data_IF_148782277032
#
_entry.id   IF_148782277032
#
_cell.length_a   1.000
_cell.length_b   1.000
_cell.length_c   1.000
_cell.angle_alpha   90.00
_cell.angle_beta   90.00
_cell.angle_gamma   90.00
#
_symmetry.space_group_name_H-M   'P 1'
#
loop_
_entity.id
_entity.type
_entity.pdbx_description
1 polymer ?
#
# COMPACT_ATOMS: atom_id res chain seq x y z
N UNK A 1 -18.79 13.86 2.72
CA UNK A 1 -17.94 13.26 4.16
C UNK A 1 -16.36 12.78 3.17
N UNK A 2 -15.37 12.83 3.86
CA UNK A 2 -14.48 12.40 3.26
C UNK A 2 -14.73 10.91 3.72
N UNK A 3 -14.18 9.97 3.05
CA UNK A 3 -13.51 8.72 3.01
C UNK A 3 -12.05 8.19 3.21
N UNK A 4 -11.50 7.64 4.34
CA UNK A 4 -10.58 6.84 4.54
C UNK A 4 -10.52 5.41 4.50
N UNK A 5 -9.23 4.55 3.52
CA UNK A 5 -9.68 3.57 3.63
C UNK A 5 -8.62 2.91 4.32
N UNK A 6 -8.83 2.12 4.93
CA UNK A 6 -7.62 1.43 6.24
C UNK A 6 -7.66 -0.18 6.20
N UNK A 7 -6.37 -0.10 5.59
CA UNK A 7 -5.93 -1.53 5.83
C UNK A 7 -5.18 -2.35 6.59
N UNK A 8 -5.44 -3.26 6.99
CA UNK A 8 -4.70 -3.89 8.80
C UNK A 8 -3.94 -4.96 8.09
N UNK A 9 -2.36 -4.98 9.39
CA UNK A 9 -1.54 -5.95 8.73
C UNK A 9 -1.92 -7.35 8.84
N UNK A 10 -0.93 -8.10 8.92
CA UNK A 10 -1.12 -9.67 7.80
C UNK A 10 -1.79 -10.32 9.06
N UNK A 11 -1.71 -10.46 9.96
CA UNK A 11 -2.06 -10.78 11.40
C UNK A 11 -3.36 -10.60 12.08
N UNK A 12 -3.70 -9.31 11.52
CA UNK A 12 -4.92 -8.54 12.09
C UNK A 12 -6.09 -8.54 10.84
N UNK A 13 -7.44 -7.85 11.52
CA UNK A 13 -8.76 -7.71 10.56
C UNK A 13 -8.53 -6.50 11.01
N UNK A 14 -10.14 -5.98 10.16
CA UNK A 14 -10.47 -4.61 9.47
C UNK A 14 -11.21 -4.54 11.41
N UNK A 15 -11.28 -5.58 12.61
CA UNK A 15 -11.73 -5.03 13.73
C UNK A 15 -11.06 -4.83 14.77
N UNK A 16 -9.61 -4.34 14.36
CA UNK A 16 -8.37 -4.76 15.06
C UNK A 16 -8.21 -3.15 15.94
N UNK A 17 -7.35 -3.16 17.01
CA UNK A 17 -7.66 -1.49 17.97
C UNK A 17 -7.27 -0.22 17.10
N UNK A 18 -6.00 -0.86 16.21
CA UNK A 18 -5.98 0.36 15.24
C UNK A 18 -6.68 0.94 14.24
N UNK A 19 -7.63 0.20 13.78
CA UNK A 19 -9.36 0.28 13.10
C UNK A 19 -10.31 0.93 13.86
N UNK A 20 -10.27 0.51 15.08
CA UNK A 20 -11.56 0.91 15.91
C UNK A 20 -10.65 2.46 15.97
N UNK A 21 -9.53 2.77 16.70
CA UNK A 21 -9.46 4.20 17.18
C UNK A 21 -8.96 4.83 15.53
N UNK A 22 -8.91 4.82 14.69
CA UNK A 22 -9.02 5.52 13.70
C UNK A 22 -10.70 5.51 13.27
N UNK A 23 -11.51 4.74 13.47
CA UNK A 23 -12.99 5.18 13.64
C UNK A 23 -13.51 6.24 14.12
N UNK A 24 -13.17 5.95 15.52
CA UNK A 24 -13.19 7.40 16.64
C UNK A 24 -12.85 8.36 16.82
N UNK A 25 -11.25 8.81 16.31
CA UNK A 25 -10.51 9.62 15.65
C UNK A 25 -11.25 10.62 15.06
N UNK A 26 -12.04 9.92 13.87
CA UNK A 26 -12.28 10.48 12.29
C UNK A 26 -13.93 10.07 12.64
N UNK A 27 -14.57 10.50 13.99
CA UNK A 27 -16.05 10.37 14.18
C UNK A 27 -16.39 11.71 13.84
N UNK A 28 -17.56 11.44 12.74
CA UNK A 28 -18.30 12.78 12.38
C UNK A 28 -17.87 13.60 11.11
N UNK A 29 -16.31 13.37 10.86
CA UNK A 29 -15.36 13.86 10.53
C UNK A 29 -15.34 13.52 8.98
N UNK A 30 -14.77 11.90 8.97
CA UNK A 30 -14.33 11.27 7.59
C UNK A 30 -15.16 9.51 8.11
N UNK A 31 -15.72 9.19 7.04
CA UNK A 31 -16.31 7.56 7.05
C UNK A 31 -14.51 7.12 6.84
N UNK A 32 -14.71 6.09 8.09
CA UNK A 32 -13.18 5.36 7.72
C UNK A 32 -13.74 3.91 7.62
N UNK A 33 -13.71 3.06 6.49
CA UNK A 33 -13.77 1.84 6.07
C UNK A 33 -12.59 1.12 6.16
N UNK A 34 -12.59 -0.30 6.67
CA UNK A 34 -11.87 -1.12 7.53
C UNK A 34 -12.26 -2.73 7.11
N UNK A 35 -11.82 -2.75 5.85
CA UNK A 35 -12.45 -4.81 5.41
C UNK A 35 -11.25 -5.81 5.86
N UNK A 36 -12.20 -6.75 6.43
CA UNK A 36 -11.07 -7.95 6.48
C UNK A 36 -10.74 -8.15 5.00
N UNK A 37 -9.58 -8.32 4.80
CA UNK A 37 -8.34 -8.66 3.64
C UNK A 37 -7.87 -9.63 3.50
N UNK A 38 -8.61 -10.03 2.03
CA UNK A 38 -7.89 -12.02 1.86
C UNK A 38 -6.36 -12.03 2.14
N UNK A 39 -6.03 -13.36 2.44
CA UNK A 39 -5.03 -13.33 3.13
C UNK A 39 -4.02 -13.75 1.46
N UNK A 40 -4.48 -14.17 0.68
CA UNK A 40 -3.73 -14.16 -0.75
C UNK A 40 -3.32 -12.61 -1.41
N UNK A 41 -2.01 -12.38 -1.00
CA UNK A 41 -2.03 -10.80 -1.29
C UNK A 41 -1.95 -10.47 -3.09
N UNK A 42 -2.30 -11.40 -4.20
CA UNK A 42 -3.16 -11.13 -5.53
C UNK A 42 -4.56 -10.89 -5.55
N UNK A 43 -5.48 -11.82 -4.55
CA UNK A 43 -6.58 -11.83 -4.09
C UNK A 43 -6.94 -10.07 -3.50
N UNK A 44 -5.89 -9.55 -2.70
CA UNK A 44 -6.04 -8.86 -1.46
C UNK A 44 -6.00 -7.70 -2.40
N UNK A 45 -5.10 -7.55 -3.32
CA UNK A 45 -4.91 -6.13 -4.33
C UNK A 45 -6.22 -5.83 -5.11
N UNK A 46 -6.76 -7.23 -5.84
CA UNK A 46 -7.62 -7.29 -6.25
C UNK A 46 -9.02 -6.47 -5.63
N UNK A 47 -9.55 -7.40 -4.48
CA UNK A 47 -10.37 -6.83 -3.77
C UNK A 47 -10.38 -5.40 -3.09
N UNK A 48 -8.97 -5.04 -2.65
CA UNK A 48 -8.89 -3.59 -2.34
C UNK A 48 -9.10 -2.33 -3.62
N UNK A 49 -8.82 -2.88 -5.11
CA UNK A 49 -8.82 -2.34 -6.11
C UNK A 49 -10.69 -2.01 -6.14
N UNK A 50 -10.82 -3.10 -6.10
CA UNK A 50 -12.50 -3.10 -6.45
C UNK A 50 -13.60 -1.98 -5.31
N UNK A 51 -12.91 -1.82 -3.79
CA UNK A 51 -13.12 -1.26 -2.86
C UNK A 51 -12.60 -0.04 -3.45
N UNK A 52 -12.14 0.86 -3.68
CA UNK A 52 -11.40 2.08 -4.19
C UNK A 52 -12.05 2.16 -5.16
N UNK A 53 -12.68 1.27 -6.00
CA UNK A 53 -13.08 2.18 -7.54
C UNK A 53 -15.29 1.85 -6.90
N UNK A 54 -15.43 1.33 -6.06
CA UNK A 54 -16.66 1.42 -5.54
C UNK A 54 -16.74 2.58 -4.50
N UNK A 55 -16.10 2.40 -3.59
CA UNK A 55 -16.13 3.75 -2.03
C UNK A 55 -15.37 5.14 -2.58
N UNK A 56 -14.51 5.25 -3.98
CA UNK A 56 -13.84 5.85 -4.25
C UNK A 56 -13.81 6.84 -2.78
N UNK A 57 -12.35 6.40 -2.04
CA UNK A 57 -11.83 6.96 -0.85
C UNK A 57 -11.08 8.18 -0.81
N UNK A 58 -10.75 8.43 -0.24
CA UNK A 58 -10.17 10.30 -0.28
C UNK A 58 -8.05 10.21 0.49
N UNK A 59 -8.15 9.13 0.75
CA UNK A 59 -6.84 8.47 1.74
C UNK A 59 -6.96 6.93 1.74
N UNK A 60 -5.90 6.39 1.18
CA UNK A 60 -5.26 5.06 1.69
C UNK A 60 -4.23 5.44 3.30
N UNK A 61 -4.62 4.55 3.74
CA UNK A 61 -3.99 3.80 5.27
C UNK A 61 -3.63 2.30 5.62
N UNK A 62 -2.24 2.51 5.18
CA UNK A 62 -1.96 1.06 5.70
C UNK A 62 -1.23 0.78 6.86
N UNK A 63 -0.88 -0.23 7.66
CA UNK A 63 -0.09 -0.92 8.90
C UNK A 63 0.43 -2.02 8.43
N UNK A 64 2.31 -2.06 8.13
CA UNK A 64 3.17 -3.37 8.39
C UNK A 64 2.61 -3.52 6.38
N UNK A 65 1.97 -5.05 6.51
CA UNK A 65 1.06 -5.62 5.19
C UNK A 65 0.46 -4.52 4.72
N UNK A 66 -0.89 -4.54 5.49
CA UNK A 66 -1.71 -3.20 4.70
C UNK A 66 -0.67 -2.14 4.32
N UNK A 67 0.10 -1.63 4.80
CA UNK A 67 0.99 -0.35 3.98
C UNK A 67 2.19 -0.69 2.51
N UNK A 68 2.37 -1.99 2.68
CA UNK A 68 2.83 -2.88 1.73
C UNK A 68 1.54 -2.47 0.31
N UNK A 69 0.31 -2.85 0.14
CA UNK A 69 -0.46 -2.27 -0.47
C UNK A 69 -0.96 -1.36 -0.91
N UNK A 70 -1.19 -0.69 0.69
CA UNK A 70 -1.49 1.12 0.19
C UNK A 70 -0.55 1.58 -0.83
N UNK A 71 1.03 1.42 -0.87
CA UNK A 71 2.37 1.41 -0.91
C UNK A 71 2.43 1.49 -2.53
N UNK A 72 1.44 -0.14 -3.34
CA UNK A 72 1.55 -0.46 -4.21
C UNK A 72 0.17 -0.23 -4.89
N UNK A 73 -0.69 1.09 -4.62
CA UNK A 73 -1.79 0.95 -4.99
C UNK A 73 -1.88 2.77 -5.11
N UNK A 74 -1.58 3.43 -4.06
CA UNK A 74 -1.60 4.42 -4.28
C UNK A 74 -1.08 5.74 -5.68
N UNK A 75 0.77 4.90 -6.12
CA UNK A 75 0.42 5.85 -7.27
C UNK A 75 -0.05 5.32 -8.76
N UNK A 76 -0.67 3.83 -8.51
CA UNK A 76 -1.63 3.40 -9.40
C UNK A 76 -3.25 4.35 -9.62
N UNK A 77 -3.75 4.46 -8.27
CA UNK A 77 -5.25 5.03 -8.58
C UNK A 77 -5.43 6.60 -8.35
N UNK A 78 -3.78 7.02 -7.92
CA UNK A 78 -4.12 8.06 -7.76
C UNK A 78 -4.39 9.15 -6.52
N UNK A 79 -4.80 8.43 -5.19
CA UNK A 79 -5.25 8.41 -4.18
C UNK A 79 -3.88 8.53 -3.17
N UNK A 80 -3.71 9.73 -2.29
CA UNK A 80 -2.55 9.34 -1.40
C UNK A 80 -2.67 8.67 0.05
N UNK A 81 -1.45 8.41 0.33
CA UNK A 81 -1.36 7.04 1.41
C UNK A 81 -0.33 7.25 2.40
N UNK A 82 -0.82 7.05 4.00
CA UNK A 82 -0.18 7.13 5.27
C UNK A 82 0.06 5.23 5.41
N UNK A 83 1.31 5.39 5.28
CA UNK A 83 1.96 4.03 5.66
C UNK A 83 2.14 4.10 6.76
N UNK A 84 2.15 3.55 8.05
CA UNK A 84 2.40 2.54 9.12
C UNK A 84 3.20 1.90 9.25
N UNK A 85 4.60 2.14 9.82
CA UNK A 85 5.43 0.84 9.79
C UNK A 85 5.31 -0.55 8.61
N UNK A 86 5.56 0.35 7.53
CA UNK A 86 5.56 -0.33 6.04
C UNK A 86 6.41 -1.62 6.17
N UNK A 87 5.99 -2.80 5.82
CA UNK A 87 6.85 -4.03 5.65
C UNK A 87 6.70 -4.23 4.43
N UNK A 88 7.62 -4.07 3.55
CA UNK A 88 8.54 -4.26 1.96
C UNK A 88 9.07 -5.63 1.88
N UNK A 89 9.38 -6.52 2.56
CA UNK A 89 9.98 -7.65 2.50
C UNK A 89 8.88 -8.93 2.91
N UNK A 90 7.82 -9.38 2.79
CA UNK A 90 6.35 -10.26 3.55
C UNK A 90 7.20 -11.22 2.95
N UNK A 91 8.10 -11.73 1.99
CA UNK A 91 8.65 -13.29 1.94
C UNK A 91 9.67 -13.48 2.77
N UNK A 92 10.18 -12.38 3.62
CA UNK A 92 11.16 -12.73 4.26
C UNK A 92 10.71 -13.18 5.51
N UNK A 93 10.13 -12.61 5.62
CA UNK A 93 8.91 -12.28 7.10
C UNK A 93 7.94 -13.76 7.63
N UNK A 94 7.46 -13.95 6.03
CA UNK A 94 7.21 -15.22 6.17
C UNK A 94 7.91 -16.31 6.71
N UNK A 95 8.80 -16.08 5.86
CA UNK A 95 9.80 -17.45 6.04
C UNK A 95 10.78 -17.52 7.45
N UNK A 96 10.92 -16.03 8.12
CA UNK A 96 10.93 -16.37 9.34
C UNK A 96 9.77 -16.82 10.49
N UNK A 97 8.62 -16.77 10.18
CA UNK A 97 7.47 -17.06 10.86
C UNK A 97 7.56 -18.58 11.16
N UNK A 98 7.66 -19.60 10.11
CA UNK A 98 7.89 -20.96 9.79
C UNK A 98 9.13 -20.99 10.29
N UNK A 99 10.13 -20.70 10.58
CA UNK A 99 11.10 -21.19 11.32
C UNK A 99 11.12 -21.15 12.61
N UNK A 100 10.49 -20.08 13.17
CA UNK A 100 9.79 -20.07 14.51
C UNK A 100 9.30 -20.81 14.95
N UNK A 101 7.87 -21.28 14.09
CA UNK A 101 6.96 -22.41 14.56
C UNK A 101 7.69 -23.64 14.48
N UNK A 102 8.63 -23.82 13.55
CA UNK A 102 9.59 -25.17 13.35
C UNK A 102 9.90 -25.77 14.78
N UNK A 103 11.07 -24.40 15.26
CA UNK A 103 11.73 -24.20 16.66
C UNK A 103 11.02 -24.13 17.55
N UNK A 104 9.77 -23.82 17.84
CA UNK A 104 8.75 -24.12 18.84
C UNK A 104 7.95 -25.57 18.99
N UNK A 105 8.04 -26.01 18.06
CA UNK A 105 7.81 -27.79 17.50
C UNK A 105 8.76 -28.12 18.30
N UNK A 106 10.14 -28.01 17.81
CA UNK A 106 11.23 -28.94 18.30
C UNK A 106 11.54 -29.14 19.72
N UNK A 107 11.13 -28.04 20.78
CA UNK A 107 11.19 -27.50 21.88
C UNK A 107 9.90 -28.39 22.37
N UNK A 108 8.86 -27.92 21.64
CA UNK A 108 8.00 -28.72 22.72
C UNK A 108 7.27 -30.48 22.64
N UNK A 109 8.09 -31.52 21.14
CA UNK A 109 8.19 -32.34 21.40
C UNK A 109 9.48 -32.59 22.18
N UNK A 110 10.69 -32.09 22.40
CA UNK A 110 11.84 -32.09 23.48
C UNK A 110 11.41 -32.17 24.96
N UNK A 111 10.31 -31.95 25.11
CA UNK A 111 9.83 -31.43 26.73
C UNK A 111 8.58 -32.59 27.18
N UNK A 112 8.21 -32.65 26.22
CA UNK A 112 7.28 -34.08 25.75
C UNK A 112 6.93 -35.27 26.10
N UNK A 113 8.10 -35.35 25.39
CA UNK A 113 8.80 -36.85 25.44
C UNK A 113 7.28 -38.18 24.73
N UNK A 114 6.90 -37.26 24.32
CA UNK A 114 5.64 -38.17 23.27
C UNK A 114 5.61 -37.74 21.67
N UNK A 115 6.13 -39.04 21.36
CA UNK A 115 6.12 -38.81 19.82
C UNK A 115 4.54 -39.34 19.53
N UNK A 116 3.99 -38.04 19.05
CA UNK A 116 2.83 -37.80 18.58
C UNK A 116 3.03 -38.28 17.04
N UNK A 117 1.93 -39.83 16.88
CA UNK A 117 1.42 -40.02 16.03
C UNK A 117 1.52 -39.94 14.72
N UNK A 118 2.76 -40.24 13.91
CA UNK A 118 2.40 -39.26 12.39
C UNK A 118 1.07 -39.14 11.56
N UNK A 119 0.46 -38.27 11.88
CA UNK A 119 -0.36 -38.01 10.73
C UNK A 119 0.29 -37.38 9.42
N UNK A 120 0.18 -38.06 8.40
CA UNK A 120 0.56 -38.08 6.94
C UNK A 120 0.17 -36.61 6.35
N UNK A 121 1.76 -35.56 7.14
CA UNK A 121 1.84 -34.44 6.59
C UNK A 121 1.93 -34.15 4.81
N UNK A 122 0.81 -32.89 4.49
CA UNK A 122 1.33 -32.92 2.92
C UNK A 122 2.51 -32.15 2.89
N UNK A 123 4.16 -32.63 2.29
CA UNK A 123 4.93 -31.89 2.60
C UNK A 123 4.91 -30.17 2.34
N UNK A 124 5.39 -29.29 3.29
CA UNK A 124 5.23 -27.91 2.60
C UNK A 124 4.17 -27.06 3.34
N UNK A 125 2.84 -28.01 3.93
CA UNK A 125 2.04 -26.84 4.75
C UNK A 125 2.69 -26.63 6.14
N UNK A 126 2.78 -25.49 6.29
CA UNK A 126 3.19 -25.08 7.89
C UNK A 126 2.18 -24.52 8.04
N UNK A 127 0.77 -24.71 8.89
CA UNK A 127 0.12 -24.19 9.83
C UNK A 127 0.80 -23.22 10.52
N UNK A 128 0.24 -21.64 10.61
CA UNK A 128 0.35 -21.05 11.69
C UNK A 128 -1.31 -20.70 12.45
N UNK A 129 -1.00 -21.42 13.78
CA UNK A 129 -2.48 -21.06 14.43
C UNK A 129 -2.02 -19.81 15.04
N UNK A 130 -2.19 -18.22 13.91
CA UNK A 130 -2.43 -17.44 15.25
C UNK A 130 -3.67 -17.16 14.79
N UNK A 131 -4.38 -16.54 16.09
CA UNK A 131 -5.88 -15.94 15.82
C UNK A 131 -5.02 -14.81 14.80
N UNK A 132 -5.95 -14.58 14.06
CA UNK A 132 -6.04 -12.94 13.72
C UNK A 132 -6.63 -12.52 14.54
N UNK A 133 -6.17 -11.49 15.26
CA UNK A 133 -6.97 -10.87 16.64
C UNK A 133 -8.17 -10.87 17.07
N UNK A 134 -9.40 -11.12 16.45
CA UNK A 134 -10.64 -11.45 16.24
C UNK A 134 -10.88 -13.02 17.00
N UNK A 135 -9.56 -13.88 16.89
CA UNK A 135 -9.63 -15.77 17.32
C UNK A 135 -10.14 -16.15 16.05
N UNK A 136 -10.69 -16.46 15.14
CA UNK A 136 -11.12 -17.74 14.32
C UNK A 136 -10.89 -17.65 13.38
N UNK A 137 -10.09 -17.28 12.57
CA UNK A 137 -8.93 -17.81 11.36
C UNK A 137 -7.82 -18.13 11.79
N UNK A 138 -7.61 -19.84 10.91
CA UNK A 138 -6.36 -20.27 10.79
C UNK A 138 -5.14 -19.73 9.54
N UNK A 139 -4.68 -19.12 9.59
CA UNK A 139 -3.35 -18.86 8.93
C UNK A 139 -2.61 -19.94 8.17
N UNK A 140 -2.89 -20.34 7.39
CA UNK A 140 -2.37 -20.90 6.53
C UNK A 140 -1.15 -20.52 5.83
N UNK A 141 0.03 -20.64 6.39
CA UNK A 141 1.65 -20.07 5.49
C UNK A 141 2.27 -21.00 5.13
N UNK A 142 1.94 -21.19 3.57
CA UNK A 142 2.63 -22.51 2.64
C UNK A 142 3.76 -21.43 1.54
N UNK A 143 4.36 -22.40 0.69
CA UNK A 143 5.40 -21.78 -0.38
C UNK A 143 4.56 -20.67 -1.51
N UNK A 144 3.08 -21.30 -1.59
CA UNK A 144 2.52 -20.96 -2.74
C UNK A 144 2.24 -19.02 -2.18
N UNK A 145 1.87 -18.89 -0.96
CA UNK A 145 1.48 -17.38 -0.53
C UNK A 145 2.50 -16.52 -0.33
N UNK A 146 4.00 -17.39 0.08
CA UNK A 146 5.04 -16.82 0.22
C UNK A 146 5.81 -16.33 -1.73
N UNK A 147 5.58 -17.15 -2.51
CA UNK A 147 5.87 -16.57 -3.80
C UNK A 147 5.22 -15.48 -4.23
N UNK A 148 3.11 -15.99 -3.69
CA UNK A 148 2.45 -14.66 -4.40
C UNK A 148 3.48 -13.25 -3.65
N UNK A 149 3.64 -13.28 -2.94
CA UNK A 149 4.13 -11.92 -1.98
C UNK A 149 5.47 -11.55 -2.80
N UNK A 150 6.15 -13.02 -2.97
CA UNK A 150 7.94 -12.46 -3.99
C UNK A 150 7.37 -11.86 -5.61
N UNK A 151 6.49 -12.31 -5.96
CA UNK A 151 6.04 -11.76 -7.40
C UNK A 151 5.80 -10.17 -7.46
N UNK A 152 5.35 -9.81 -6.49
CA UNK A 152 4.56 -8.39 -5.66
C UNK A 152 5.69 -7.79 -5.40
N UNK A 153 6.57 -8.28 -4.69
CA UNK A 153 7.60 -7.78 -4.14
C UNK A 153 8.81 -6.99 -5.20
N UNK A 154 9.07 -7.91 -6.28
CA UNK A 154 9.69 -7.50 -7.21
C UNK A 154 9.22 -6.46 -8.29
N UNK A 155 8.31 -5.85 -8.10
CA UNK A 155 7.69 -4.93 -8.66
C UNK A 155 6.78 -3.90 -7.93
N UNK A 156 7.24 -4.08 -6.85
CA UNK A 156 6.07 -3.18 -5.67
C UNK A 156 6.37 -1.70 -5.93
N UNK A 157 7.70 -0.98 -6.52
CA UNK A 157 8.09 0.03 -6.79
C UNK A 157 7.93 1.11 -8.20
N UNK A 158 7.43 -0.20 -8.99
CA UNK A 158 7.39 0.12 -10.57
C UNK A 158 6.80 1.19 -11.46
N UNK A 159 5.96 1.48 -10.11
CA UNK A 159 4.47 2.75 -10.42
C UNK A 159 5.37 4.06 -9.63
N UNK A 160 6.14 3.61 -8.88
CA UNK A 160 6.54 5.29 -8.15
C UNK A 160 7.12 6.20 -9.21
N UNK A 161 6.30 6.95 -9.24
CA UNK A 161 6.75 8.60 -10.38
C UNK A 161 6.90 9.62 -9.52
N UNK A 162 7.99 10.82 -9.52
CA UNK A 162 7.95 12.02 -8.76
C UNK A 162 7.07 12.78 -8.43
N UNK A 163 6.06 12.74 -8.79
CA UNK A 163 4.51 13.20 -8.66
C UNK A 163 3.88 12.48 -6.87
N UNK A 164 4.61 11.21 -7.03
CA UNK A 164 3.79 10.44 -5.52
C UNK A 164 4.53 10.39 -4.70
N UNK A 165 6.15 11.16 -5.11
CA UNK A 165 7.53 11.22 -3.57
C UNK A 165 6.90 11.87 -2.51
N UNK A 166 5.97 12.80 -2.78
CA UNK A 166 5.30 13.57 -1.97
C UNK A 166 3.60 12.87 -1.06
N UNK A 167 2.55 12.16 -2.26
CA UNK A 167 1.67 12.14 -1.64
C UNK A 167 1.44 10.84 -1.00
N UNK A 168 2.47 10.37 -0.72
CA UNK A 168 2.98 8.66 -0.08
C UNK A 168 3.97 9.17 1.37
N UNK A 169 3.09 9.04 2.62
CA UNK A 169 3.96 10.01 3.58
C UNK A 169 4.19 8.39 4.70
N UNK A 170 5.47 8.03 5.28
CA UNK A 170 5.62 7.04 6.04
C UNK A 170 5.33 7.66 7.75
N UNK A 171 5.29 6.40 8.43
CA UNK A 171 5.31 6.71 9.85
C UNK A 171 5.75 5.81 10.62
N UNK A 172 6.90 5.63 10.68
CA UNK A 172 7.80 4.38 11.25
C UNK A 172 7.76 5.00 12.98
N UNK A 173 7.70 3.47 13.80
CA UNK A 173 7.63 3.66 15.26
C UNK A 173 9.33 3.27 15.53
N UNK A 174 9.99 4.37 16.45
CA UNK A 174 10.96 4.39 16.96
C UNK A 174 11.65 2.65 17.53
N UNK A 175 10.47 2.14 18.07
CA UNK A 175 10.84 0.86 18.96
C UNK A 175 10.01 -0.75 18.18
N UNK A 176 10.29 -0.15 16.89
CA UNK A 176 9.27 -1.13 15.84
C UNK A 176 11.04 -2.10 15.62
N UNK A 177 10.73 -3.31 16.21
CA UNK A 177 11.76 -4.31 15.98
C UNK A 177 11.44 -5.13 14.89
N UNK A 178 10.34 -4.88 13.92
CA UNK A 178 10.28 -5.91 12.63
C UNK A 178 10.02 -5.34 11.42
N UNK A 179 10.18 -3.85 11.68
CA UNK A 179 10.34 -3.32 10.15
C UNK A 179 10.86 -2.06 9.91
N UNK A 180 12.22 -2.45 9.43
CA UNK A 180 13.15 -1.04 9.42
C UNK A 180 13.47 -0.58 8.23
N UNK A 181 12.15 -0.32 7.79
CA UNK A 181 12.11 -0.28 6.13
C UNK A 181 12.33 1.34 5.50
N UNK A 182 11.98 2.24 6.71
CA UNK A 182 12.30 3.96 6.45
C UNK A 182 13.55 3.84 5.12
N UNK A 183 14.92 3.51 5.24
CA UNK A 183 15.92 3.09 4.47
C UNK A 183 15.65 3.02 2.60
N UNK A 184 14.93 1.92 3.04
CA UNK A 184 14.36 1.80 1.49
C UNK A 184 13.27 2.65 1.23
N UNK A 185 12.27 3.08 2.26
CA UNK A 185 10.91 4.45 1.76
C UNK A 185 11.54 5.07 1.23
N UNK A 186 12.41 5.85 1.73
CA UNK A 186 13.68 7.24 1.78
C UNK A 186 14.37 7.30 0.39
N UNK A 187 13.78 5.83 -0.44
CA UNK A 187 14.82 5.81 -1.88
C UNK A 187 14.12 5.95 -3.20
N UNK A 188 11.80 6.14 -2.64
CA UNK A 188 11.28 6.21 -3.73
C UNK A 188 9.91 7.32 -2.84
N UNK A 189 10.16 7.89 -2.06
CA UNK A 189 9.19 8.91 -0.85
C UNK A 189 10.27 10.03 -0.43
N UNK A 190 9.09 11.37 0.06
CA UNK A 190 10.06 12.18 1.06
C UNK A 190 9.66 12.28 2.08
N UNK A 191 8.56 12.08 2.36
CA UNK A 191 8.20 12.06 3.69
C UNK A 191 7.52 11.13 4.49
N UNK A 192 8.95 11.26 5.56
CA UNK A 192 8.83 10.21 6.58
C UNK A 192 8.76 10.86 7.77
N UNK A 193 7.85 10.65 8.74
CA UNK A 193 7.84 11.16 10.19
C UNK A 193 8.13 9.41 11.04
N UNK A 194 8.23 9.69 12.69
CA UNK A 194 8.39 8.98 14.13
C UNK A 194 7.61 9.37 15.23
N UNK A 195 6.99 8.07 15.31
CA UNK A 195 6.24 7.90 16.93
C UNK A 195 7.45 6.80 17.44
N UNK A 196 7.08 7.36 18.78
CA UNK A 196 7.61 6.68 20.00
C UNK A 196 7.54 5.08 20.32
N UNK A 197 6.59 4.37 19.49
CA UNK A 197 5.96 3.78 19.30
C UNK A 197 6.67 1.89 18.63
N UNK A 198 6.08 0.89 18.67
CA UNK A 198 6.38 -0.08 18.03
C UNK A 198 5.58 -0.47 16.83
N UNK A 199 6.02 -2.18 16.21
CA UNK A 199 5.81 -2.23 15.26
C UNK A 199 3.79 -2.04 14.83
N UNK A 200 3.39 -2.66 15.82
CA UNK A 200 1.41 -2.58 16.27
C UNK A 200 1.33 -1.35 17.09
N UNK A 201 0.71 -0.20 16.46
CA UNK A 201 0.17 1.04 17.49
C UNK A 201 -0.65 0.97 18.34
N UNK A 202 -0.39 1.12 19.30
CA UNK A 202 -1.72 1.59 20.53
C UNK A 202 -2.69 2.36 20.06
N UNK A 203 -3.69 2.47 20.99
CA UNK A 203 -5.12 3.26 20.13
C UNK A 203 -4.85 4.57 20.52
N UNK A 204 -4.34 4.69 21.05
CA UNK A 204 -3.23 6.53 22.21
C UNK A 204 -2.46 6.99 21.11
N UNK A 205 -1.40 5.82 20.57
CA UNK A 205 -0.64 6.34 19.55
C UNK A 205 -1.21 6.50 18.27
N UNK A 206 -2.32 5.93 17.89
CA UNK A 206 -2.92 6.44 16.84
C UNK A 206 -3.50 7.41 17.17
N UNK A 207 -4.43 7.62 17.73
CA UNK A 207 -4.86 8.93 18.00
C UNK A 207 -3.83 10.32 18.16
N UNK A 208 -2.83 9.77 19.09
CA UNK A 208 -1.58 10.90 19.35
C UNK A 208 -0.87 11.23 17.45
N UNK A 209 -0.61 10.44 16.75
CA UNK A 209 0.69 9.93 15.52
C UNK A 209 -0.66 10.11 14.30
N UNK A 210 -0.90 9.32 14.62
CA UNK A 210 -1.66 9.19 13.39
C UNK A 210 -2.63 10.15 12.54
N UNK A 211 -3.75 9.84 13.84
CA UNK A 211 -5.30 10.62 13.64
C UNK A 211 -4.26 12.40 13.20
N UNK A 212 -3.74 13.12 13.61
CA UNK A 212 -3.03 14.60 13.17
C UNK A 212 -2.41 14.60 11.59
N UNK A 213 -1.21 13.22 11.51
CA UNK A 213 -1.04 13.53 9.50
C UNK A 213 -2.25 13.14 8.59
N UNK A 214 -3.18 12.31 9.42
CA UNK A 214 -4.42 11.60 8.24
C UNK A 214 -5.08 13.38 8.16
N UNK A 215 -5.71 13.69 9.12
CA UNK A 215 -5.92 14.71 9.00
C UNK A 215 -5.38 15.98 8.42
N UNK A 216 -4.04 16.08 8.57
CA UNK A 216 -3.11 16.68 7.30
C UNK A 216 -3.28 16.52 6.28
N UNK A 217 -3.11 15.12 5.67
CA UNK A 217 -3.48 15.02 4.32
C UNK A 217 -4.39 14.90 3.78
N UNK A 218 -5.61 14.38 4.54
CA UNK A 218 -7.03 15.02 4.33
C UNK A 218 -7.01 16.52 4.22
N UNK A 219 -6.87 17.36 4.38
CA UNK A 219 -6.52 18.19 4.11
C UNK A 219 -5.77 19.11 2.91
N UNK A 220 -4.42 18.26 2.90
CA UNK A 220 -3.55 18.94 1.51
C UNK A 220 -4.09 18.35 0.37
N UNK A 221 -4.80 17.32 0.46
CA UNK A 221 -5.07 16.25 -1.34
C UNK A 221 -5.79 16.35 -0.93
N UNK A 222 -7.36 17.23 -0.28
CA UNK A 222 -9.00 17.04 -0.21
C UNK A 222 -9.12 18.32 -1.33
N UNK A 223 -8.76 18.53 -2.23
CA UNK A 223 -8.71 19.53 -3.21
C UNK A 223 -8.12 18.34 -4.53
N UNK A 224 -9.05 17.61 -5.32
CA UNK A 224 -8.81 17.00 -6.74
C UNK A 224 -8.03 18.60 -7.10
N UNK A 225 -6.14 18.50 -6.80
CA UNK A 225 -5.75 19.08 -7.69
C UNK A 225 -5.95 18.90 -9.46
N UNK A 226 -6.54 19.84 -10.44
CA UNK A 226 -7.00 18.88 -11.54
C UNK A 226 -5.30 19.52 -11.95
N UNK A 227 -4.81 18.25 -12.67
CA UNK A 227 -3.23 18.33 -13.07
C UNK A 227 -3.18 18.61 -14.21
N UNK A 228 -2.62 19.61 -14.55
CA UNK A 228 -2.36 20.23 -16.29
C UNK A 228 -0.81 20.27 -16.77
N UNK A 229 -0.69 19.68 -17.84
CA UNK A 229 0.88 19.85 -18.54
C UNK A 229 0.51 20.66 -19.61
N UNK A 230 1.78 20.70 -20.04
CA UNK A 230 2.22 21.40 -21.50
C UNK A 230 3.09 20.38 -21.90
N UNK A 231 2.83 19.90 -23.27
CA UNK A 231 3.67 18.83 -24.19
C UNK A 231 4.91 20.21 -24.66
N UNK A 232 5.77 19.42 -25.25
CA UNK A 232 7.23 20.44 -25.84
C UNK A 232 6.90 21.30 -27.05
N UNK A 233 5.50 20.52 -27.91
CA UNK A 233 5.01 21.77 -28.85
C UNK A 233 4.25 22.54 -28.01
N UNK A 234 3.93 22.86 -26.69
CA UNK A 234 3.48 23.61 -26.67
C UNK A 234 1.79 23.56 -26.30
N UNK A 235 1.62 22.24 -26.80
CA UNK A 235 -0.39 22.35 -26.41
C UNK A 235 -0.42 21.97 -24.79
N UNK A 236 -1.71 22.12 -24.17
CA UNK A 236 -2.15 22.15 -23.29
C UNK A 236 -3.04 21.33 -23.17
N UNK A 237 -2.83 20.50 -21.65
CA UNK A 237 -3.68 19.30 -21.16
C UNK A 237 -4.41 19.29 -19.98
N UNK A 238 -4.99 18.53 -19.82
CA UNK A 238 -5.91 18.18 -18.19
C UNK A 238 -5.42 16.79 -18.17
N UNK A 239 -4.68 16.17 -17.29
CA UNK A 239 -4.83 14.68 -16.55
C UNK A 239 -6.04 14.42 -16.02
N UNK A 240 -6.52 13.36 -16.53
CA UNK A 240 -7.47 12.97 -16.07
C UNK A 240 -7.96 11.65 -15.00
N UNK A 241 -7.15 10.46 -15.63
CA UNK A 241 -6.58 9.70 -14.94
C UNK A 241 -5.96 8.62 -15.11
N UNK A 242 -4.81 7.65 -14.50
CA UNK A 242 -4.21 6.19 -15.60
C UNK A 242 -5.64 5.60 -15.26
N UNK A 243 -4.99 4.69 -16.50
CA UNK A 243 -6.09 3.35 -17.01
C UNK A 243 -4.90 2.22 -17.50
N UNK A 244 -6.05 1.19 -17.70
CA UNK A 244 -4.97 0.12 -18.21
C UNK A 244 -5.50 -0.46 -19.73
N UNK A 245 -4.32 -0.76 -20.15
CA UNK A 245 -4.90 -1.46 -21.80
C UNK A 245 -5.45 -2.47 -21.31
N UNK A 246 -6.36 -3.12 -22.11
CA UNK A 246 -6.99 -4.23 -21.68
C UNK A 246 -6.52 -5.24 -22.75
N UNK A 247 -5.60 -5.05 -23.65
CA UNK A 247 -5.21 -6.59 -24.13
C UNK A 247 -3.37 -7.00 -23.79
N UNK A 248 -2.74 -5.86 -23.65
CA UNK A 248 -1.59 -5.19 -23.11
C UNK A 248 -1.11 -5.30 -22.01
N UNK A 249 -2.20 -4.86 -20.96
CA UNK A 249 -2.04 -4.51 -19.88
C UNK A 249 -0.87 -3.51 -19.41
N UNK A 250 -0.82 -2.31 -20.47
CA UNK A 250 0.19 -1.56 -20.14
C UNK A 250 -0.39 -0.66 -19.51
N UNK A 251 0.25 0.43 -19.04
CA UNK A 251 -0.94 1.74 -18.12
C UNK A 251 -0.64 2.37 -18.96
N UNK A 252 -1.95 3.25 -19.09
CA UNK A 252 -1.94 4.33 -20.14
C UNK A 252 -2.08 5.59 -19.36
N UNK A 253 -2.06 7.02 -19.86
CA UNK A 253 -2.61 8.19 -19.19
C UNK A 253 -3.67 8.19 -20.05
N UNK A 254 -4.95 8.70 -19.51
CA UNK A 254 -6.06 9.46 -20.00
C UNK A 254 -5.95 11.15 -19.55
N UNK A 255 -5.64 11.60 -20.54
CA UNK A 255 -6.11 12.98 -21.09
C UNK A 255 -7.05 13.78 -21.46
N UNK A 256 -6.88 15.76 -22.00
CA UNK A 256 -8.28 15.79 -22.41
C UNK A 256 -7.07 16.78 -23.15
N UNK A 257 -7.33 17.52 -24.40
CA UNK A 257 -6.65 18.52 -24.93
C UNK A 257 -7.56 20.01 -24.37
N UNK A 258 -6.77 20.91 -24.22
CA UNK A 258 -7.49 22.34 -23.46
C UNK A 258 -7.22 23.26 -24.99
N UNK A 259 -7.31 22.54 -25.62
CA UNK A 259 -7.86 23.00 -27.19
C UNK A 259 -8.62 22.60 -28.39
N UNK A 260 -9.09 23.24 -29.37
CA UNK A 260 -9.83 22.31 -30.26
C UNK A 260 -10.91 22.12 -29.77
N UNK A 261 -10.90 20.67 -30.51
CA UNK A 261 -12.44 19.60 -29.66
C UNK A 261 -12.28 19.30 -28.23
N UNK A 262 -11.21 19.88 -27.42
CA UNK A 262 -10.95 18.96 -26.24
C UNK A 262 -11.02 17.69 -26.31
N UNK A 263 -10.59 17.10 -27.27
CA UNK A 263 -10.76 15.65 -27.26
C UNK A 263 -9.95 15.08 -26.29
N UNK A 264 -10.38 13.77 -25.97
CA UNK A 264 -9.65 13.07 -24.79
C UNK A 264 -8.44 11.87 -25.84
N UNK A 265 -7.57 11.75 -25.20
CA UNK A 265 -6.63 10.78 -25.76
C UNK A 265 -5.78 10.32 -24.54
N UNK A 266 -5.55 9.00 -24.75
CA UNK A 266 -4.72 7.68 -24.46
C UNK A 266 -3.65 7.82 -24.77
N UNK A 267 -2.28 7.42 -24.07
CA UNK A 267 -0.78 7.34 -24.02
C UNK A 267 -0.59 6.42 -23.16
N UNK A 268 0.85 5.86 -23.56
CA UNK A 268 1.63 5.08 -22.67
C UNK A 268 1.99 5.97 -21.47
N UNK A 269 1.87 5.53 -20.40
CA UNK A 269 2.70 6.50 -19.05
C UNK A 269 3.76 6.46 -19.02
N UNK A 270 4.75 5.64 -19.50
CA UNK A 270 6.43 6.12 -19.75
C UNK A 270 6.46 6.75 -20.83
N UNK A 271 5.63 6.65 -21.95
CA UNK A 271 6.00 7.89 -22.64
C UNK A 271 5.00 9.38 -22.39
N UNK A 272 4.48 9.26 -21.95
CA UNK A 272 3.74 10.47 -21.04
C UNK A 272 4.72 11.14 -20.23
N UNK A 273 5.43 10.44 -19.32
CA UNK A 273 6.53 10.73 -18.53
C UNK A 273 7.73 10.92 -18.72
N UNK A 274 8.12 10.54 -19.88
CA UNK A 274 9.64 10.52 -20.33
C UNK A 274 10.13 11.93 -20.85
N UNK A 275 11.53 11.81 -20.48
CA UNK A 275 12.80 13.06 -21.24
C UNK A 275 12.76 12.55 -22.44
N UNK A 276 12.83 13.44 -23.02
CA UNK A 276 12.81 13.10 -25.15
C UNK A 276 14.24 14.39 -25.01
N UNK A 277 15.26 13.85 -26.15
CA UNK A 277 16.12 14.48 -26.47
C UNK A 277 16.45 14.79 -28.01
N UNK A 278 15.88 16.59 -28.51
CA UNK A 278 16.13 17.15 -29.33
C UNK A 278 16.85 18.09 -29.55
N UNK A 279 17.78 18.05 -30.86
CA UNK A 279 18.54 19.51 -31.41
C UNK A 279 19.52 19.04 -29.81
N UNK A 280 20.40 18.23 -28.94
CA UNK A 280 20.96 18.23 -28.23
C UNK A 280 20.96 18.45 -27.16
N UNK A 281 19.39 18.89 -26.74
CA UNK A 281 18.65 19.26 -25.74
C UNK A 281 17.42 18.06 -24.89
N UNK A 282 18.07 17.90 -23.88
CA UNK A 282 16.56 17.02 -22.54
C UNK A 282 15.77 17.92 -22.35
N UNK A 283 14.37 17.46 -22.75
CA UNK A 283 13.29 17.99 -21.44
C UNK A 283 12.32 16.88 -21.58
N UNK A 284 11.07 17.24 -20.81
CA UNK A 284 9.57 16.36 -20.44
C UNK A 284 9.38 16.05 -21.47
N UNK A 285 8.47 14.98 -22.26
CA UNK A 285 7.62 14.96 -23.49
C UNK A 285 6.71 15.76 -22.81
N UNK A 286 5.99 15.94 -21.73
CA UNK A 286 4.83 16.95 -20.82
C UNK A 286 5.54 17.51 -19.43
N UNK A 287 5.42 18.64 -19.45
CA UNK A 287 5.89 19.18 -18.14
C UNK A 287 4.88 19.82 -17.36
N UNK A 288 4.73 19.23 -16.28
CA UNK A 288 3.59 19.75 -15.10
C UNK A 288 3.31 21.17 -15.16
N UNK A 289 2.16 22.36 -14.89
CA UNK A 289 2.47 23.32 -14.66
C UNK A 289 0.84 23.79 -13.70
N UNK A 290 1.65 24.66 -13.10
CA UNK A 290 0.80 25.18 -12.39
C UNK A 290 -0.24 26.07 -12.81
N UNK A 291 -1.76 26.33 -12.54
CA UNK A 291 -2.87 27.17 -13.48
C UNK A 291 -3.75 27.36 -12.64
#
# INVERSE_FOLDING_TARGET
MKKILFLHGFFATGSCPMARALREAFEGQAIVLTPDLPLHPKEALKYIRMLIDKEKPDLLIGNSCGAFFAQMLSPVVGIPALLGNPHFKMTDFLRERIGELNKQREQSIACSGYAESREKKTEGQHEYKAPRMDGNQKIIINETLINEFGELEATQFDYCNPYYKDRVWGLFGEQDTLAHFEPLFLQHYNNSYHFPGGHTPTEQEVKTWYAPLVQKMLMEYSVKEERFFRHFKGGMYKYIHSAYDSETQERMVVYQALYGEEAYWVRPEKMFFEKITRDGRTFNRFTEIDR
#
